data_IF_023980474005
#
_entry.id   IF_023980474005
#
_cell.length_a   1.000
_cell.length_b   1.000
_cell.length_c   1.000
_cell.angle_alpha   90.00
_cell.angle_beta   90.00
_cell.angle_gamma   90.00
#
_symmetry.space_group_name_H-M   'P 1'
#
loop_
_entity.id
_entity.type
_entity.pdbx_description
1 polymer ?
#
# COMPACT_ATOMS: atom_id res chain seq x y z
N UNK A 1 -13.51 21.66 5.29
CA UNK A 1 -14.12 20.53 5.90
C UNK A 1 -13.62 19.21 5.02
N UNK A 2 -14.16 18.23 5.79
CA UNK A 2 -13.82 16.65 4.95
C UNK A 2 -14.97 15.31 5.22
N UNK A 3 -14.84 14.74 4.74
CA UNK A 3 -15.78 13.21 4.62
C UNK A 3 -14.55 12.62 5.00
N UNK A 4 -15.54 11.93 6.03
CA UNK A 4 -14.69 11.03 6.84
C UNK A 4 -15.72 9.77 7.00
N UNK A 5 -14.63 8.29 6.61
CA UNK A 5 -14.89 6.88 6.71
C UNK A 5 -15.14 6.36 7.85
N UNK A 6 -16.07 5.56 8.25
CA UNK A 6 -15.46 4.59 9.26
C UNK A 6 -16.46 3.34 9.14
N UNK A 7 -15.42 2.49 9.37
CA UNK A 7 -16.61 1.19 9.19
C UNK A 7 -17.08 0.79 10.36
N UNK A 8 -18.80 0.35 9.93
CA UNK A 8 -19.63 -0.31 10.66
C UNK A 8 -20.30 -1.40 10.75
N UNK A 9 -20.45 -2.75 11.16
CA UNK A 9 -21.05 -3.47 10.79
C UNK A 9 -20.50 -3.88 9.05
N UNK A 10 -19.37 -4.20 8.41
CA UNK A 10 -19.29 -4.37 7.61
C UNK A 10 -19.54 -3.31 6.63
N UNK A 11 -19.71 -2.18 6.92
CA UNK A 11 -20.44 -1.36 5.67
C UNK A 11 -19.58 0.13 6.22
N UNK A 12 -19.21 1.17 4.70
CA UNK A 12 -18.76 2.17 5.65
C UNK A 12 -19.65 3.27 6.05
N UNK A 13 -19.68 4.06 6.39
CA UNK A 13 -20.45 4.79 7.19
C UNK A 13 -19.76 6.09 6.89
N UNK A 14 -20.38 7.32 6.72
CA UNK A 14 -19.50 8.16 6.09
C UNK A 14 -20.07 9.27 7.17
N UNK A 15 -19.23 10.38 7.21
CA UNK A 15 -20.01 11.93 7.98
C UNK A 15 -19.04 13.21 7.51
N UNK A 16 -19.74 14.47 7.48
CA UNK A 16 -19.06 15.43 7.15
C UNK A 16 -18.22 15.94 8.34
N UNK A 17 -17.21 16.20 8.35
CA UNK A 17 -16.26 16.61 9.54
C UNK A 17 -15.58 18.02 9.19
N UNK A 18 -15.36 18.51 10.25
CA UNK A 18 -14.65 19.64 10.28
C UNK A 18 -13.34 19.43 11.62
N UNK A 19 -12.09 19.69 10.84
CA UNK A 19 -10.74 19.83 11.46
C UNK A 19 -11.00 21.18 12.26
N UNK A 20 -10.72 21.55 13.77
CA UNK A 20 -11.01 22.27 14.42
C UNK A 20 -9.67 22.66 15.24
N UNK A 21 -9.00 23.42 16.07
CA UNK A 21 -7.96 23.44 16.75
C UNK A 21 -8.45 23.83 18.03
N UNK A 22 -7.91 22.83 19.17
CA UNK A 22 -7.92 22.59 20.67
C UNK A 22 -7.01 21.94 20.98
N UNK A 23 -5.82 23.38 21.65
CA UNK A 23 -4.86 23.08 22.32
C UNK A 23 -4.50 22.02 22.79
N UNK A 24 -3.47 21.39 22.84
CA UNK A 24 -2.15 21.38 21.65
C UNK A 24 -2.81 20.67 20.40
N UNK A 25 -3.83 19.71 20.39
CA UNK A 25 -3.91 19.56 19.06
C UNK A 25 -5.07 19.76 18.08
N UNK A 26 -5.01 19.65 16.53
CA UNK A 26 -6.29 19.63 15.70
C UNK A 26 -7.03 18.39 16.19
N UNK A 27 -8.74 18.93 16.75
CA UNK A 27 -9.84 17.86 16.72
C UNK A 27 -10.38 17.88 15.71
N UNK A 28 -11.29 16.49 15.38
CA UNK A 28 -12.71 16.55 14.65
C UNK A 28 -13.74 16.78 15.12
N UNK A 29 -14.57 17.43 14.48
CA UNK A 29 -16.65 17.45 14.90
C UNK A 29 -16.66 17.12 13.98
N UNK A 30 -17.68 16.44 14.46
CA UNK A 30 -18.83 15.79 13.15
C UNK A 30 -19.62 16.93 12.59
N UNK A 31 -20.14 17.52 11.73
CA UNK A 31 -20.96 18.13 11.22
C UNK A 31 -22.76 17.66 10.87
N UNK A 32 -22.32 16.57 10.46
CA UNK A 32 -23.51 16.30 9.41
C UNK A 32 -23.36 14.59 9.36
N UNK A 33 -24.03 13.34 9.59
CA UNK A 33 -23.84 12.37 9.52
C UNK A 33 -24.48 12.04 7.69
N UNK A 34 -24.07 11.65 6.74
CA UNK A 34 -23.90 11.20 5.34
C UNK A 34 -24.44 9.81 5.14
N UNK A 35 -24.75 8.54 6.29
CA UNK A 35 -25.02 7.28 5.95
C UNK A 35 -23.73 7.10 5.39
N UNK A 36 -24.34 5.76 4.60
CA UNK A 36 -23.27 4.99 3.91
C UNK A 36 -23.39 5.13 2.29
N UNK A 37 -24.06 5.83 1.84
CA UNK A 37 -23.68 6.63 0.77
C UNK A 37 -24.40 8.05 0.47
N UNK A 38 -22.78 8.61 0.48
CA UNK A 38 -22.74 10.20 0.48
C UNK A 38 -23.23 10.60 -1.07
N UNK A 39 -23.23 10.08 -2.27
CA UNK A 39 -24.26 10.16 -4.14
C UNK A 39 -25.49 10.88 -3.55
N UNK A 40 -25.78 10.38 -2.21
CA UNK A 40 -27.53 10.74 -2.17
C UNK A 40 -27.98 12.52 -2.46
N UNK A 41 -26.56 12.72 -1.55
CA UNK A 41 -26.62 14.30 -1.71
C UNK A 41 -26.01 15.34 -2.60
N UNK A 42 -26.13 14.95 -3.85
CA UNK A 42 -25.52 15.28 -5.12
C UNK A 42 -26.92 15.03 -6.10
N UNK A 43 -27.05 16.84 -6.34
CA UNK A 43 -28.20 16.27 -7.17
C UNK A 43 -27.82 17.07 -8.90
N UNK A 44 -27.99 15.67 -9.66
CA UNK A 44 -27.04 16.48 -10.97
C UNK A 44 -28.50 17.17 -12.17
N UNK A 45 -28.68 17.72 -12.51
CA UNK A 45 -29.43 18.30 -13.52
C UNK A 45 -28.44 18.23 -15.09
N UNK A 46 -27.52 17.94 -15.11
CA UNK A 46 -27.06 16.92 -16.62
C UNK A 46 -25.70 16.10 -16.08
N UNK A 47 -24.83 15.83 -17.17
CA UNK A 47 -23.42 14.69 -16.96
C UNK A 47 -22.60 15.89 -16.23
N UNK A 48 -22.88 17.22 -16.46
CA UNK A 48 -21.49 18.04 -15.78
C UNK A 48 -22.13 19.30 -14.87
N UNK A 49 -23.24 19.69 -14.60
CA UNK A 49 -23.93 20.84 -14.08
C UNK A 49 -24.55 19.56 -12.43
N UNK A 50 -24.28 19.93 -11.69
CA UNK A 50 -24.92 19.34 -10.44
C UNK A 50 -25.02 20.85 -9.14
N UNK A 51 -25.51 19.98 -8.01
CA UNK A 51 -25.46 20.55 -6.67
C UNK A 51 -25.63 19.61 -5.56
N UNK A 52 -25.21 20.49 -4.42
CA UNK A 52 -24.17 19.36 -3.20
C UNK A 52 -25.75 19.69 -2.59
N UNK A 53 -26.41 19.06 -1.91
CA UNK A 53 -27.99 19.52 -1.23
C UNK A 53 -27.87 19.98 0.34
N UNK A 54 -26.57 19.82 0.84
CA UNK A 54 -26.02 19.85 1.85
C UNK A 54 -25.71 21.46 2.81
N UNK A 55 -25.88 22.03 1.91
CA UNK A 55 -25.13 23.55 1.77
C UNK A 55 -26.53 24.28 3.29
N UNK A 56 -27.85 23.62 2.37
CA UNK A 56 -28.91 24.66 3.89
C UNK A 56 -28.73 24.18 5.20
N UNK A 57 -28.39 23.03 4.92
CA UNK A 57 -28.63 22.12 6.30
C UNK A 57 -27.11 22.80 7.07
N UNK A 58 -25.99 22.83 6.34
CA UNK A 58 -25.05 23.61 6.99
C UNK A 58 -25.47 24.88 7.97
N UNK A 59 -25.79 25.69 6.87
CA UNK A 59 -26.34 27.01 7.05
C UNK A 59 -26.88 26.89 8.48
N UNK A 60 -28.24 26.13 8.57
CA UNK A 60 -28.46 26.00 10.28
C UNK A 60 -28.11 25.65 11.10
N UNK A 61 -26.98 24.95 11.30
CA UNK A 61 -25.57 24.66 12.27
C UNK A 61 -24.92 25.94 12.33
N UNK A 62 -25.16 26.83 11.28
CA UNK A 62 -24.26 28.03 11.51
C UNK A 62 -22.64 27.91 10.66
N UNK A 63 -22.72 26.94 9.70
CA UNK A 63 -21.34 26.80 9.51
C UNK A 63 -21.39 27.46 7.68
N UNK A 64 -20.80 28.53 7.41
CA UNK A 64 -20.97 28.96 6.49
C UNK A 64 -19.70 28.53 5.32
N UNK A 65 -20.28 28.19 3.94
CA UNK A 65 -20.01 26.96 3.51
C UNK A 65 -20.21 27.65 1.96
N UNK A 66 -19.41 27.39 0.56
CA UNK A 66 -19.71 27.53 -0.48
C UNK A 66 -20.13 26.44 -1.48
N UNK A 67 -20.67 26.20 -2.54
CA UNK A 67 -20.43 25.00 -3.27
C UNK A 67 -19.45 24.57 -3.85
N UNK A 68 -18.25 25.69 -4.17
CA UNK A 68 -17.19 25.67 -4.47
C UNK A 68 -16.52 24.35 -3.38
N UNK A 69 -16.40 24.59 -1.88
CA UNK A 69 -15.85 23.59 -1.37
C UNK A 69 -16.46 22.62 -1.19
N UNK A 70 -18.02 22.54 -1.08
CA UNK A 70 -18.90 21.07 -1.13
C UNK A 70 -18.55 20.49 -2.42
N UNK A 71 -18.30 21.24 -3.04
CA UNK A 71 -18.06 20.39 -4.39
C UNK A 71 -16.17 19.47 -4.18
N UNK A 72 -15.35 19.95 -3.37
CA UNK A 72 -13.94 19.67 -2.95
C UNK A 72 -14.52 18.75 -2.11
N UNK A 73 -15.09 18.73 -1.39
CA UNK A 73 -15.30 17.53 -0.55
C UNK A 73 -16.13 16.40 -0.68
N UNK A 74 -16.69 16.25 -1.92
CA UNK A 74 -17.55 15.44 -2.33
C UNK A 74 -16.62 14.66 -3.77
N UNK A 75 -15.75 15.29 -3.41
CA UNK A 75 -14.70 14.90 -5.32
C UNK A 75 -14.90 13.68 -5.72
N UNK A 76 -14.73 12.86 -4.27
CA UNK A 76 -14.29 11.54 -4.90
C UNK A 76 -15.41 10.36 -5.18
N UNK A 77 -17.17 11.36 -4.98
CA UNK A 77 -18.48 10.13 -4.99
C UNK A 77 -19.03 10.83 -6.48
N UNK A 78 -18.12 12.08 -7.14
CA UNK A 78 -18.96 12.99 -8.21
C UNK A 78 -18.76 11.64 -9.70
N UNK A 79 -19.44 12.16 -10.26
CA UNK A 79 -19.95 11.35 -11.68
C UNK A 79 -18.22 11.87 -12.03
N UNK A 80 -17.07 10.83 -12.96
CA UNK A 80 -16.53 11.27 -13.62
C UNK A 80 -16.30 12.25 -14.46
N UNK A 81 -17.36 12.92 -15.41
CA UNK A 81 -17.68 13.85 -16.12
C UNK A 81 -17.55 15.42 -15.04
N UNK A 82 -18.29 15.22 -13.94
CA UNK A 82 -18.37 15.89 -13.19
C UNK A 82 -17.10 16.43 -12.11
N UNK A 83 -16.07 15.20 -12.10
CA UNK A 83 -14.96 15.15 -11.65
C UNK A 83 -13.63 16.14 -12.74
N UNK A 84 -14.04 15.76 -13.80
CA UNK A 84 -13.16 16.88 -14.60
C UNK A 84 -13.91 18.51 -15.01
N UNK A 85 -15.02 18.25 -14.90
CA UNK A 85 -15.19 20.08 -14.73
C UNK A 85 -14.87 20.84 -13.55
N UNK A 86 -15.05 19.81 -12.13
CA UNK A 86 -14.73 20.29 -11.14
C UNK A 86 -13.02 20.88 -11.36
N UNK A 87 -12.12 19.72 -12.02
CA UNK A 87 -11.00 20.05 -11.96
C UNK A 87 -10.44 21.05 -13.18
N UNK A 88 -11.20 21.44 -14.08
CA UNK A 88 -10.71 22.38 -15.14
C UNK A 88 -10.85 23.84 -14.25
N UNK A 89 -12.17 23.81 -13.37
CA UNK A 89 -12.57 24.74 -12.71
C UNK A 89 -11.46 25.08 -11.94
N UNK A 90 -10.85 24.44 -11.31
CA UNK A 90 -9.71 24.38 -9.99
C UNK A 90 -8.21 24.98 -10.90
N UNK A 91 -7.72 24.24 -11.94
CA UNK A 91 -6.73 24.46 -12.67
C UNK A 91 -7.12 26.19 -13.35
N UNK A 92 -7.88 26.96 -13.38
CA UNK A 92 -8.37 28.13 -13.47
C UNK A 92 -8.29 29.12 -12.24
N UNK A 93 -8.48 28.71 -11.03
CA UNK A 93 -8.26 29.23 -9.68
C UNK A 93 -7.05 29.36 -8.98
N UNK A 94 -6.13 28.41 -9.79
CA UNK A 94 -4.93 28.54 -9.26
C UNK A 94 -3.70 29.55 -9.03
N UNK A 95 -4.36 30.53 -8.18
CA UNK A 95 -3.41 31.44 -7.41
C UNK A 95 -2.32 30.90 -6.83
N UNK A 96 -1.34 31.37 -7.26
CA UNK A 96 0.39 30.85 -6.52
C UNK A 96 -0.09 30.88 -4.56
N UNK A 97 -0.90 29.59 -4.32
CA UNK A 97 -0.54 29.69 -3.02
C UNK A 97 0.96 29.41 -2.49
N UNK A 98 1.67 30.30 -2.17
CA UNK A 98 2.45 30.38 -1.87
C UNK A 98 2.68 29.61 -0.90
N UNK A 99 4.26 28.39 -1.16
CA UNK A 99 4.37 27.36 -0.48
C UNK A 99 4.49 27.82 1.19
N UNK A 100 3.63 28.11 1.93
CA UNK A 100 4.25 28.28 3.28
C UNK A 100 5.52 27.42 3.87
N UNK A 101 6.78 27.99 3.67
CA UNK A 101 7.68 27.27 4.66
C UNK A 101 7.38 26.86 5.51
N UNK A 102 7.62 25.86 6.11
CA UNK A 102 7.23 25.32 7.12
C UNK A 102 8.36 24.12 7.29
N UNK A 103 9.38 23.84 8.67
CA UNK A 103 10.02 22.49 9.22
C UNK A 103 9.25 21.52 9.21
N UNK A 104 10.21 20.48 8.34
CA UNK A 104 9.19 19.02 7.97
C UNK A 104 8.72 18.57 9.25
N UNK A 105 9.35 18.77 10.22
CA UNK A 105 9.44 18.43 11.82
C UNK A 105 7.62 18.99 12.43
N UNK A 106 7.05 19.51 11.71
CA UNK A 106 5.71 19.77 11.90
C UNK A 106 4.58 18.91 11.70
N UNK A 107 4.94 17.75 10.26
CA UNK A 107 4.17 16.72 10.19
C UNK A 107 4.98 15.57 10.81
N UNK A 108 4.05 14.51 11.17
CA UNK A 108 4.52 13.48 12.39
C UNK A 108 5.07 12.64 11.51
N UNK A 109 6.56 11.69 11.43
CA UNK A 109 6.92 11.09 10.61
C UNK A 109 6.73 9.78 9.39
N UNK A 110 5.34 9.41 10.64
CA UNK A 110 5.15 8.62 9.43
C UNK A 110 4.31 9.21 8.44
N UNK A 111 3.37 9.75 8.75
CA UNK A 111 2.85 10.80 7.42
C UNK A 111 3.69 11.32 6.13
N UNK A 112 4.94 12.06 6.67
CA UNK A 112 5.93 12.20 5.77
C UNK A 112 5.97 10.81 4.93
N UNK A 113 6.71 9.76 5.92
CA UNK A 113 7.01 8.63 4.77
C UNK A 113 5.89 7.60 4.01
N UNK A 114 4.65 8.27 4.19
CA UNK A 114 3.38 7.55 3.64
C UNK A 114 3.65 8.50 2.34
N UNK A 115 3.44 9.90 2.49
CA UNK A 115 2.94 10.83 1.19
C UNK A 115 4.09 10.48 0.36
N UNK A 116 5.34 10.40 0.81
CA UNK A 116 6.92 10.29 0.08
C UNK A 116 6.40 8.72 -0.89
N UNK A 117 5.80 8.04 0.17
CA UNK A 117 6.04 6.31 -0.77
C UNK A 117 4.73 6.72 -1.53
N UNK A 118 3.19 7.28 -1.59
CA UNK A 118 2.33 7.19 -2.02
C UNK A 118 2.29 8.23 -3.18
N UNK A 119 3.13 9.75 -3.37
CA UNK A 119 3.22 10.85 -4.68
C UNK A 119 4.35 10.44 -5.20
N UNK A 120 5.57 9.84 -4.31
CA UNK A 120 7.08 9.28 -5.08
C UNK A 120 7.33 8.02 -5.08
N UNK A 121 6.34 6.89 -5.08
CA UNK A 121 6.51 5.63 -5.44
C UNK A 121 8.32 5.29 -4.68
N UNK A 122 8.52 5.78 -3.60
CA UNK A 122 9.85 5.78 -2.87
C UNK A 122 9.36 4.46 -1.96
N UNK A 123 10.53 3.48 -2.74
CA UNK A 123 10.69 2.24 -1.98
C UNK A 123 11.61 2.46 -0.46
N UNK A 124 12.29 3.85 0.02
CA UNK A 124 13.02 3.53 1.14
C UNK A 124 12.47 5.07 1.13
N UNK A 125 11.62 5.87 1.96
CA UNK A 125 11.23 6.95 2.17
C UNK A 125 11.86 7.84 3.37
N UNK A 126 11.62 6.77 4.32
CA UNK A 126 13.10 7.30 5.44
C UNK A 126 14.60 7.64 5.04
N UNK A 127 14.57 7.79 3.72
CA UNK A 127 16.46 8.32 3.77
C UNK A 127 15.95 9.85 3.21
N UNK A 128 14.52 10.27 2.78
CA UNK A 128 14.38 11.23 1.93
C UNK A 128 13.34 11.73 3.24
N UNK A 129 12.94 11.68 4.27
CA UNK A 129 12.12 12.32 5.55
C UNK A 129 12.17 13.62 5.77
N UNK A 130 13.31 14.12 5.90
CA UNK A 130 14.22 15.30 6.65
C UNK A 130 14.07 16.31 5.23
N UNK A 131 13.83 16.23 4.11
CA UNK A 131 13.67 17.19 3.06
C UNK A 131 12.15 17.76 2.72
N UNK A 132 12.55 18.65 2.68
CA UNK A 132 11.25 19.52 2.09
C UNK A 132 10.77 19.36 1.18
N UNK A 133 8.98 18.52 0.91
CA UNK A 133 8.48 18.60 0.01
C UNK A 133 7.28 19.56 -0.04
N UNK A 134 6.65 20.38 -0.96
CA UNK A 134 5.37 21.25 -0.97
C UNK A 134 4.27 20.14 -0.50
N UNK A 135 3.87 19.26 -0.88
CA UNK A 135 2.98 18.71 -0.27
C UNK A 135 2.66 17.88 0.43
N UNK A 136 3.97 18.11 1.68
CA UNK A 136 3.52 17.93 3.48
C UNK A 136 2.45 19.02 3.55
N UNK A 137 2.48 20.14 3.30
CA UNK A 137 1.65 21.64 4.01
C UNK A 137 0.43 20.86 3.26
N UNK A 138 -0.07 20.28 2.85
CA UNK A 138 -1.46 19.27 3.01
C UNK A 138 -1.98 18.70 4.14
N UNK A 139 -1.12 18.72 4.95
CA UNK A 139 -1.34 17.54 5.96
C UNK A 139 -1.22 18.91 7.51
N UNK A 140 -0.99 19.91 7.16
CA UNK A 140 -1.18 21.49 8.15
C UNK A 140 -2.05 21.39 8.89
N UNK A 141 -2.65 22.17 9.59
CA UNK A 141 -3.72 22.76 10.28
C UNK A 141 -4.83 21.68 10.59
N UNK A 142 -4.59 20.13 10.68
CA UNK A 142 -5.48 18.86 10.33
C UNK A 142 -5.66 18.18 11.45
N UNK A 143 -6.74 17.73 12.10
CA UNK A 143 -7.00 16.53 12.84
C UNK A 143 -6.37 15.12 12.23
N UNK A 144 -6.17 14.36 13.12
CA UNK A 144 -5.80 12.73 13.08
C UNK A 144 -6.50 12.19 12.12
N UNK A 145 -8.13 12.30 12.22
CA UNK A 145 -9.18 12.12 11.29
C UNK A 145 -9.15 12.32 9.80
N UNK A 146 -8.94 13.98 9.62
CA UNK A 146 -8.57 14.05 8.18
C UNK A 146 -7.47 14.13 7.11
N UNK A 147 -6.27 13.48 8.80
CA UNK A 147 -5.29 13.19 7.52
C UNK A 147 -5.38 11.68 7.31
N UNK A 148 -5.81 10.74 7.95
CA UNK A 148 -5.87 9.45 7.67
C UNK A 148 -7.10 9.50 6.43
N UNK A 149 -7.84 9.75 6.54
CA UNK A 149 -9.21 10.11 5.59
C UNK A 149 -8.55 10.53 3.80
N UNK A 150 -7.30 11.77 4.29
CA UNK A 150 -6.70 12.30 3.45
C UNK A 150 -5.66 11.28 2.79
N UNK A 151 -5.49 10.56 3.73
CA UNK A 151 -4.69 9.40 2.93
C UNK A 151 -5.08 8.28 2.40
N UNK A 152 -6.01 7.67 3.23
CA UNK A 152 -7.07 6.28 2.43
C UNK A 152 -7.36 6.90 1.12
N UNK A 153 -7.56 7.93 0.51
CA UNK A 153 -7.76 8.36 -0.70
C UNK A 153 -6.54 7.93 -1.39
N UNK A 154 -5.99 7.90 -1.47
CA UNK A 154 -4.19 7.55 -2.53
C UNK A 154 -4.29 6.25 -2.08
N UNK A 155 -4.22 5.47 -0.99
CA UNK A 155 -4.21 4.00 -0.09
C UNK A 155 -5.54 3.55 -1.48
N UNK A 156 -6.16 3.85 -1.81
CA UNK A 156 -7.70 3.23 -2.12
C UNK A 156 -6.81 2.69 -3.86
N UNK A 157 -6.17 4.20 -4.87
CA UNK A 157 -5.94 4.16 -5.70
C UNK A 157 -5.20 2.87 -6.17
N UNK A 158 -4.19 2.75 -5.33
CA UNK A 158 -2.65 1.65 -5.41
C UNK A 158 -3.75 0.08 -5.91
N UNK A 159 -2.90 -0.10 -6.83
CA UNK A 159 -3.23 -1.86 -6.93
C UNK A 159 -2.62 -2.21 -6.04
N UNK A 160 -2.50 -3.49 -5.90
CA UNK A 160 -1.84 -4.85 -5.22
C UNK A 160 -0.70 -4.97 -5.20
N UNK A 161 0.20 -4.76 -6.60
CA UNK A 161 1.65 -4.87 -6.23
C UNK A 161 2.26 -3.58 -5.59
N UNK A 162 1.23 -2.55 -5.83
CA UNK A 162 1.73 -1.12 -5.36
C UNK A 162 1.32 -1.02 -3.60
N UNK A 163 0.23 -1.42 -3.25
CA UNK A 163 -0.31 -1.65 -1.76
C UNK A 163 1.07 -2.42 -1.30
N UNK A 164 1.64 -3.66 -1.52
CA UNK A 164 2.65 -4.49 -1.05
C UNK A 164 4.12 -3.78 -0.99
N UNK A 165 3.94 -3.08 -2.27
CA UNK A 165 5.48 -2.02 -2.20
C UNK A 165 5.46 -0.70 -1.23
N UNK A 166 4.47 -0.28 -0.96
CA UNK A 166 3.80 0.64 -0.19
C UNK A 166 3.96 0.20 1.31
N UNK A 167 3.42 -0.49 1.96
CA UNK A 167 3.73 -1.34 3.06
C UNK A 167 4.90 -1.70 3.28
N UNK A 168 5.78 -2.11 1.98
CA UNK A 168 6.83 -2.24 2.65
C UNK A 168 7.97 -1.11 2.92
N UNK A 169 7.76 -0.35 2.17
CA UNK A 169 8.05 1.41 2.15
C UNK A 169 7.90 2.07 3.25
N UNK A 170 6.34 1.86 3.82
CA UNK A 170 6.40 2.80 5.01
C UNK A 170 6.59 2.02 6.52
N UNK A 171 6.75 0.83 6.50
CA UNK A 171 7.09 0.00 8.01
C UNK A 171 8.14 -0.78 7.35
N UNK A 172 9.18 -0.55 6.55
CA UNK A 172 9.98 -0.41 5.95
C UNK A 172 10.63 -2.57 6.49
N UNK A 173 9.58 -2.50 5.77
CA UNK A 173 10.31 -4.37 6.00
C UNK A 173 11.03 -5.15 4.81
N UNK A 174 12.25 -3.76 4.22
CA UNK A 174 12.75 -5.31 3.29
C UNK A 174 14.06 -5.14 3.74
N UNK A 175 14.11 -4.59 5.04
CA UNK A 175 15.28 -5.50 5.48
C UNK A 175 15.85 -6.94 6.20
N UNK A 176 14.46 -7.36 6.23
CA UNK A 176 13.96 -8.75 7.07
C UNK A 176 14.82 -9.81 6.21
N UNK A 177 15.27 -10.43 6.70
CA UNK A 177 15.69 -12.01 6.25
C UNK A 177 14.51 -13.04 6.33
N UNK A 178 13.72 -13.42 7.14
CA UNK A 178 12.40 -13.87 7.37
C UNK A 178 11.30 -13.36 7.39
N UNK A 179 10.31 -14.26 6.98
CA UNK A 179 8.85 -13.80 7.05
C UNK A 179 8.77 -13.85 8.41
N UNK A 180 9.00 -14.45 9.97
CA UNK A 180 8.87 -13.96 11.07
C UNK A 180 9.66 -12.66 11.62
N UNK A 181 10.31 -12.61 11.06
CA UNK A 181 11.51 -11.12 11.06
C UNK A 181 10.57 -9.56 10.40
N UNK A 182 9.86 -10.14 9.53
CA UNK A 182 8.91 -9.48 8.78
C UNK A 182 7.96 -8.96 9.90
N UNK A 183 7.10 -10.15 10.24
CA UNK A 183 5.98 -9.97 10.83
C UNK A 183 6.21 -9.16 12.56
N UNK A 184 7.12 -9.92 13.20
CA UNK A 184 7.76 -8.99 14.25
C UNK A 184 8.17 -7.16 14.46
N UNK A 185 8.80 -6.99 13.21
CA UNK A 185 9.08 -5.93 12.93
C UNK A 185 8.14 -5.19 12.74
N UNK A 186 6.87 -5.53 11.79
CA UNK A 186 5.56 -5.08 11.31
C UNK A 186 4.64 -4.72 12.78
N UNK A 187 4.60 -5.55 13.28
CA UNK A 187 3.56 -5.70 14.93
C UNK A 187 4.64 -4.85 15.70
N UNK A 188 5.90 -4.41 16.20
CA UNK A 188 6.33 -3.69 16.67
C UNK A 188 6.40 -1.99 16.24
N UNK A 189 6.40 -1.99 15.35
CA UNK A 189 6.29 -0.29 14.54
C UNK A 189 4.71 -0.33 14.75
N UNK A 190 4.00 -0.99 14.41
CA UNK A 190 2.57 -0.60 15.00
C UNK A 190 2.13 -0.23 16.00
N UNK A 191 2.44 -1.33 17.04
CA UNK A 191 2.53 -1.01 18.79
C UNK A 191 3.49 0.29 19.12
N UNK A 192 4.19 0.73 18.66
CA UNK A 192 5.11 2.07 18.45
C UNK A 192 4.56 3.14 18.03
N UNK A 193 3.70 3.12 17.07
CA UNK A 193 3.31 4.10 16.08
C UNK A 193 1.46 4.60 17.21
N UNK A 194 1.27 3.36 17.77
CA UNK A 194 -0.55 3.19 18.75
C UNK A 194 0.06 4.42 19.51
N UNK A 195 1.14 3.93 20.43
CA UNK A 195 1.71 4.61 21.51
C UNK A 195 2.06 6.04 21.57
N UNK A 196 2.49 6.25 20.10
CA UNK A 196 3.13 7.57 20.37
C UNK A 196 1.73 8.77 20.13
N UNK A 197 1.89 9.85 21.05
CA UNK A 197 1.03 10.98 21.05
C UNK A 197 1.04 11.85 20.11
N UNK A 198 2.31 11.55 19.79
CA UNK A 198 2.25 13.24 18.24
C UNK A 198 1.70 12.28 17.33
N UNK A 199 1.24 11.07 17.02
CA UNK A 199 0.69 10.66 16.20
C UNK A 199 -0.90 10.47 16.61
N UNK A 200 -1.05 10.39 17.98
CA UNK A 200 -2.42 10.40 18.67
C UNK A 200 -2.91 11.66 18.38
N UNK A 201 -2.41 12.73 18.37
CA UNK A 201 -2.92 14.19 18.87
C UNK A 201 -4.33 13.83 19.92
N UNK A 202 -4.30 13.66 20.73
CA UNK A 202 -5.05 13.47 21.78
C UNK A 202 -5.76 12.32 21.90
N UNK A 203 -6.18 11.17 20.45
CA UNK A 203 -7.05 9.98 20.84
C UNK A 203 -6.32 9.14 21.51
N UNK A 204 -7.12 8.21 21.93
CA UNK A 204 -6.70 6.87 22.70
C UNK A 204 -6.53 5.86 21.69
N UNK A 205 -5.59 5.03 22.14
CA UNK A 205 -4.75 3.64 21.66
C UNK A 205 -5.50 2.56 21.00
N UNK A 206 -6.74 2.86 21.74
CA UNK A 206 -7.36 1.82 20.92
C UNK A 206 -8.49 2.15 19.72
N UNK A 207 -8.94 3.50 19.78
CA UNK A 207 -9.57 4.24 18.63
C UNK A 207 -8.59 4.77 17.89
N UNK A 208 -7.37 5.06 17.77
CA UNK A 208 -6.28 4.46 16.76
C UNK A 208 -6.32 3.39 15.87
N UNK A 209 -5.91 2.61 17.02
CA UNK A 209 -5.91 0.73 16.17
C UNK A 209 -7.40 0.76 15.53
N UNK A 210 -8.71 0.91 16.36
CA UNK A 210 -9.38 0.16 16.09
C UNK A 210 -9.73 1.35 14.47
N UNK A 211 -9.91 2.82 14.17
CA UNK A 211 -10.12 3.29 13.31
C UNK A 211 -9.45 3.27 12.19
N UNK A 212 -8.34 3.68 12.46
CA UNK A 212 -6.81 3.42 11.30
C UNK A 212 -5.74 2.68 11.16
N UNK A 213 -5.11 1.92 11.89
CA UNK A 213 -4.07 1.29 12.02
C UNK A 213 -4.70 0.14 11.75
N UNK A 214 -5.64 -0.70 12.05
CA UNK A 214 -6.14 -1.84 11.56
C UNK A 214 -6.19 -2.12 10.04
N UNK A 215 -6.48 -1.39 9.04
CA UNK A 215 -6.11 -1.56 7.86
C UNK A 215 -5.03 -2.36 7.67
N UNK A 216 -4.05 -1.73 7.97
CA UNK A 216 -2.37 -2.28 7.78
C UNK A 216 -2.56 -3.56 8.27
N UNK A 217 -3.08 -4.25 9.48
CA UNK A 217 -3.07 -5.33 9.38
C UNK A 217 -4.02 -6.35 8.57
N UNK A 218 -4.93 -5.69 8.35
CA UNK A 218 -5.54 -6.48 7.63
C UNK A 218 -4.95 -6.66 6.23
N UNK A 219 -4.17 -5.78 5.40
CA UNK A 219 -3.49 -5.52 4.50
C UNK A 219 -2.53 -6.53 4.54
N UNK A 220 -1.50 -6.16 5.75
CA UNK A 220 -0.33 -7.37 5.69
C UNK A 220 -0.85 -8.86 6.04
N UNK A 221 -1.42 -8.78 7.06
CA UNK A 221 -1.78 -10.53 7.43
C UNK A 221 -3.12 -11.26 6.24
N UNK A 222 -3.66 -10.32 5.84
CA UNK A 222 -4.67 -11.22 5.12
C UNK A 222 -4.58 -10.86 3.48
N UNK A 223 -3.87 -9.58 3.04
CA UNK A 223 -3.50 -9.62 1.64
C UNK A 223 -2.20 -9.34 0.79
N UNK A 224 -1.04 -9.76 1.73
CA UNK A 224 -0.18 -9.88 1.33
C UNK A 224 0.14 -11.35 1.09
N UNK A 225 -0.04 -12.41 1.91
CA UNK A 225 0.18 -13.42 1.77
C UNK A 225 -0.54 -14.40 0.67
N UNK A 226 -1.48 -13.47 -0.47
CA UNK A 226 -2.19 -14.02 -1.15
C UNK A 226 -1.06 -14.68 -2.41
N UNK A 227 0.39 -14.22 -2.77
CA UNK A 227 1.52 -14.74 -3.56
C UNK A 227 2.22 -15.88 -2.62
N UNK A 228 1.36 -17.15 -2.34
CA UNK A 228 1.95 -18.47 -2.28
C UNK A 228 1.85 -18.65 -4.01
N UNK A 229 3.57 -19.30 -3.92
CA UNK A 229 3.89 -19.82 -5.34
C UNK A 229 2.97 -21.00 -6.03
N UNK A 230 1.93 -20.31 -6.87
CA UNK A 230 1.38 -21.69 -7.23
C UNK A 230 1.96 -22.83 -7.03
N UNK A 231 0.95 -23.79 -6.50
CA UNK A 231 1.31 -25.47 -5.90
C UNK A 231 1.66 -25.62 -6.99
N UNK A 232 1.56 -25.60 -8.22
CA UNK A 232 2.72 -26.49 -9.55
C UNK A 232 3.76 -25.70 -9.76
N UNK A 233 3.94 -24.33 -9.30
CA UNK A 233 5.45 -24.02 -9.42
C UNK A 233 6.36 -25.00 -8.14
N UNK A 234 5.83 -25.18 -7.01
CA UNK A 234 6.37 -25.79 -6.17
C UNK A 234 6.35 -27.41 -6.65
N UNK A 235 5.31 -28.17 -6.98
CA UNK A 235 5.51 -29.32 -7.54
C UNK A 235 6.29 -29.83 -8.27
N UNK A 236 6.04 -28.39 -9.71
CA UNK A 236 7.61 -28.39 -10.93
C UNK A 236 8.67 -28.24 -10.11
N UNK A 237 9.00 -27.98 -9.24
CA UNK A 237 10.10 -27.61 -8.58
C UNK A 237 10.28 -29.17 -7.46
N UNK A 238 9.70 -29.90 -7.03
CA UNK A 238 9.72 -30.65 -6.58
C UNK A 238 10.40 -32.26 -7.62
N UNK A 239 8.93 -32.10 -8.60
CA UNK A 239 9.55 -33.04 -9.40
C UNK A 239 10.64 -33.17 -10.40
N UNK A 240 11.27 -31.86 -10.69
CA UNK A 240 12.61 -32.26 -11.34
C UNK A 240 13.85 -31.85 -10.08
N UNK A 241 13.74 -31.77 -8.88
CA UNK A 241 14.69 -32.07 -7.96
C UNK A 241 14.99 -33.60 -7.72
N UNK A 242 13.37 -34.56 -7.70
CA UNK A 242 13.36 -35.91 -8.45
C UNK A 242 14.09 -36.44 -9.34
N UNK A 243 14.13 -35.60 -10.02
CA UNK A 243 14.36 -36.54 -11.65
C UNK A 243 15.66 -35.85 -11.56
N UNK A 244 16.59 -34.46 -11.17
CA UNK A 244 17.63 -34.95 -11.43
C UNK A 244 18.83 -35.59 -10.15
N UNK A 245 17.68 -35.65 -8.83
CA UNK A 245 18.80 -36.68 -8.08
C UNK A 245 18.33 -38.02 -9.03
N UNK A 246 17.65 -38.50 -9.31
CA UNK A 246 17.43 -39.74 -10.19
C UNK A 246 18.35 -40.05 -11.31
N UNK A 247 18.80 -38.95 -12.35
CA UNK A 247 19.86 -38.99 -12.68
C UNK A 247 21.08 -38.65 -12.67
N UNK A 248 21.07 -38.23 -11.45
CA UNK A 248 22.62 -38.05 -10.99
C UNK A 248 23.13 -39.06 -10.20
N UNK A 249 21.80 -39.81 -9.94
CA UNK A 249 22.08 -40.93 -8.86
C UNK A 249 22.53 -40.93 -7.39
N UNK A 250 22.25 -39.34 -6.93
CA UNK A 250 22.50 -39.22 -5.60
C UNK A 250 21.02 -39.05 -4.47
N UNK A 251 20.67 -38.97 -3.35
CA UNK A 251 19.36 -38.22 -2.80
C UNK A 251 18.69 -37.02 -2.99
N UNK A 252 17.71 -36.85 -2.83
CA UNK A 252 17.47 -35.28 -2.84
C UNK A 252 17.73 -34.50 -1.74
N UNK A 253 18.27 -34.87 -0.94
CA UNK A 253 18.20 -34.65 0.27
C UNK A 253 19.98 -33.80 0.03
N UNK A 254 20.67 -34.96 -0.29
CA UNK A 254 22.62 -34.72 -1.03
C UNK A 254 22.29 -33.42 -1.88
N UNK A 255 21.63 -33.12 -2.54
CA UNK A 255 21.38 -32.62 -3.63
C UNK A 255 21.22 -31.39 -3.45
N UNK A 256 20.61 -31.11 -1.94
CA UNK A 256 20.12 -29.68 -2.01
C UNK A 256 21.15 -29.03 -1.16
N UNK A 257 22.32 -29.89 -0.61
CA UNK A 257 23.76 -29.44 0.15
C UNK A 257 24.93 -29.26 -0.98
N UNK A 258 24.85 -29.70 -2.05
CA UNK A 258 25.78 -29.54 -2.87
C UNK A 258 25.49 -28.24 -3.15
N UNK A 259 26.60 -27.57 -3.55
CA UNK A 259 27.51 -25.99 -4.35
C UNK A 259 27.19 -26.27 -6.05
N UNK A 260 27.13 -25.43 -6.75
CA UNK A 260 26.87 -24.93 -8.28
C UNK A 260 28.37 -25.99 -8.80
N UNK A 261 29.41 -25.64 -7.84
CA UNK A 261 30.36 -26.25 -8.68
C UNK A 261 30.46 -27.94 -8.89
N UNK A 262 29.95 -28.47 -7.60
CA UNK A 262 29.67 -29.96 -7.34
C UNK A 262 28.88 -30.68 -8.08
N UNK A 263 27.17 -29.73 -8.01
CA UNK A 263 26.42 -30.28 -9.30
C UNK A 263 26.70 -30.12 -10.77
N UNK A 264 27.73 -29.28 -11.03
CA UNK A 264 27.59 -28.93 -12.55
C UNK A 264 29.20 -30.10 -12.91
N UNK A 265 29.49 -30.57 -11.88
CA UNK A 265 30.91 -31.63 -12.21
C UNK A 265 29.88 -32.87 -12.67
N UNK A 266 29.46 -32.85 -11.40
CA UNK A 266 28.35 -34.45 -11.20
C UNK A 266 27.15 -34.59 -13.46
N UNK A 267 26.92 -33.42 -13.37
CA UNK A 267 26.71 -33.11 -14.70
C UNK A 267 27.18 -34.00 -15.72
N UNK A 268 28.39 -33.14 -16.12
CA UNK A 268 29.77 -33.11 -16.49
C UNK A 268 30.25 -34.59 -16.81
N UNK A 269 30.40 -35.42 -15.45
CA UNK A 269 30.11 -36.72 -15.48
C UNK A 269 29.64 -37.82 -16.29
N UNK A 270 28.03 -37.48 -15.92
CA UNK A 270 26.85 -37.93 -16.74
C UNK A 270 26.93 -37.98 -18.34
N UNK A 271 26.95 -36.30 -18.63
CA UNK A 271 27.33 -35.96 -19.89
C UNK A 271 28.49 -36.26 -20.87
N UNK A 272 29.26 -36.63 -20.18
CA UNK A 272 30.59 -37.45 -21.25
C UNK A 272 30.64 -38.87 -21.29
N UNK A 273 29.62 -39.60 -20.45
CA UNK A 273 29.11 -40.84 -20.36
C UNK A 273 28.21 -41.26 -21.09
N UNK A 274 27.27 -40.30 -21.49
CA UNK A 274 25.86 -40.35 -22.88
C UNK A 274 26.30 -39.62 -23.67
N UNK A 275 27.82 -39.01 -23.81
CA UNK A 275 27.97 -38.80 -25.35
C UNK A 275 28.34 -39.41 -26.73
N UNK A 276 27.26 -39.17 -27.47
CA UNK A 276 27.02 -39.86 -29.18
C UNK A 276 28.20 -40.35 -29.38
N UNK A 277 29.37 -39.21 -29.66
CA UNK A 277 30.70 -39.67 -30.16
C UNK A 277 31.49 -40.77 -29.43
N UNK A 278 30.80 -40.59 -28.37
CA UNK A 278 31.80 -42.18 -27.19
C UNK A 278 30.90 -43.08 -27.53
N UNK A 279 29.28 -43.49 -28.25
CA UNK A 279 28.74 -44.63 -28.48
C UNK A 279 27.89 -44.82 -27.52
N UNK A 280 27.40 -43.33 -26.69
CA UNK A 280 26.58 -42.59 -25.66
C UNK A 280 25.25 -42.90 -26.55
N UNK A 281 24.18 -42.94 -25.97
CA UNK A 281 22.85 -42.69 -26.65
C UNK A 281 22.17 -40.87 -26.67
N UNK A 282 22.19 -41.09 -27.79
CA UNK A 282 21.74 -39.55 -28.06
C UNK A 282 20.26 -38.81 -27.56
N UNK A 283 19.48 -39.94 -27.29
CA UNK A 283 17.93 -39.11 -26.68
C UNK A 283 18.64 -39.27 -25.22
N UNK A 284 19.45 -39.51 -24.41
CA UNK A 284 19.70 -39.45 -23.09
C UNK A 284 19.97 -38.19 -22.93
N UNK A 285 21.55 -38.24 -23.99
CA UNK A 285 22.36 -36.99 -23.76
C UNK A 285 21.44 -35.55 -24.59
N UNK A 286 21.00 -36.07 -25.14
CA UNK A 286 19.65 -34.46 -24.88
C UNK A 286 18.62 -34.21 -23.64
N UNK A 287 18.37 -35.51 -22.81
CA UNK A 287 17.38 -35.26 -22.10
C UNK A 287 18.16 -34.74 -20.51
N UNK A 288 19.54 -35.28 -20.40
CA UNK A 288 20.23 -34.72 -19.76
C UNK A 288 20.67 -33.50 -19.70
N UNK A 289 20.56 -32.82 -20.61
CA UNK A 289 21.32 -31.40 -20.86
C UNK A 289 19.94 -30.80 -21.01
N UNK A 290 18.64 -30.69 -21.19
CA UNK A 290 17.60 -29.98 -20.85
C UNK A 290 17.14 -30.00 -19.60
N UNK A 291 17.84 -30.99 -18.75
CA UNK A 291 17.58 -31.08 -17.67
C UNK A 291 18.50 -30.17 -16.47
N UNK A 292 19.65 -30.63 -16.98
CA UNK A 292 20.30 -29.30 -16.50
C UNK A 292 20.41 -27.90 -16.79
N UNK A 293 20.28 -27.79 -17.37
CA UNK A 293 19.67 -26.34 -18.25
C UNK A 293 18.53 -25.73 -17.33
N UNK A 294 16.83 -26.98 -17.15
CA UNK A 294 16.00 -26.31 -16.61
C UNK A 294 16.69 -25.96 -14.77
N UNK A 295 17.28 -27.15 -14.71
CA UNK A 295 17.43 -26.79 -12.80
C UNK A 295 18.62 -25.69 -12.81
N UNK A 296 19.27 -25.95 -13.31
CA UNK A 296 20.32 -24.10 -13.20
C UNK A 296 19.57 -22.91 -13.05
N UNK A 297 18.35 -22.93 -13.94
CA UNK A 297 17.81 -21.59 -14.22
C UNK A 297 16.70 -21.63 -13.11
N UNK A 298 16.21 -22.28 -12.59
CA UNK A 298 15.88 -22.89 -11.21
C UNK A 298 16.24 -22.43 -9.86
N UNK A 299 17.31 -23.10 -9.60
CA UNK A 299 18.28 -23.02 -8.62
C UNK A 299 19.30 -21.67 -8.38
N UNK A 300 19.69 -21.06 -9.63
CA UNK A 300 20.17 -20.02 -9.27
C UNK A 300 20.54 -18.97 -10.39
#
# INVERSE_FOLDING_TARGET
MYISRRIANGTYIYSLNQSYFEPPYWKSKVLLNLGSNPCQYIQYYSDVAFSIVVEEDLKKIGVETDQFELERVFYSFLTPDAQRWVDFSRNRKSLKKGTKRFPPEEVHFFDRRRLIALRLDHREPWRVEDKFFPFYGELLEKSRDEIENYLWNFEDKLNYREKTRYIYAIFGLNYATSQEEQDNIFINRLCELSQDETYRMGLSDDEVIKNYLCRYVWFYFDVLPIRRVPSFYLTMEESLYKEVANVLNISVETLYFLSKREILRLFREKIKRYHPDLGGNREDFIRIRKLMEAFLKTRY
#
